data_IF_610955231519
#
_entry.id   IF_610955231519
#
_cell.length_a   1.000
_cell.length_b   1.000
_cell.length_c   1.000
_cell.angle_alpha   90.00
_cell.angle_beta   90.00
_cell.angle_gamma   90.00
#
_symmetry.space_group_name_H-M   'P 1'
#
loop_
_entity.id
_entity.type
_entity.pdbx_description
1 polymer ?
#
# COMPACT_ATOMS: atom_id res chain seq x y z
N UNK A 1 -0.89 -8.34 7.90
CA UNK A 1 -0.41 -8.13 6.46
C UNK A 1 0.81 -7.43 6.32
N UNK A 2 1.50 -6.37 7.20
CA UNK A 2 2.49 -6.21 6.87
C UNK A 2 3.34 -5.43 8.50
N UNK A 3 4.51 -5.76 8.64
CA UNK A 3 4.69 -4.85 10.03
C UNK A 3 4.71 -3.47 9.96
N UNK A 4 3.90 -2.73 10.96
CA UNK A 4 3.56 -1.50 10.63
C UNK A 4 4.74 -0.31 11.47
N UNK A 5 5.41 -1.09 12.30
CA UNK A 5 6.34 -0.61 13.06
C UNK A 5 7.46 0.89 12.52
N UNK A 6 7.52 0.72 11.89
CA UNK A 6 8.35 1.53 10.94
C UNK A 6 7.34 3.09 10.72
N UNK A 7 5.55 2.37 10.05
CA UNK A 7 5.11 3.54 10.06
C UNK A 7 4.62 4.39 11.21
N UNK A 8 4.23 3.14 12.28
CA UNK A 8 3.91 4.32 13.38
C UNK A 8 5.34 5.19 13.99
N UNK A 9 6.38 4.62 13.45
CA UNK A 9 7.23 5.38 14.13
C UNK A 9 7.21 6.73 13.14
N UNK A 10 7.53 6.66 12.15
CA UNK A 10 7.32 8.11 11.25
C UNK A 10 5.92 8.84 11.35
N UNK A 11 4.93 8.06 11.49
CA UNK A 11 3.29 9.39 12.13
C UNK A 11 3.83 9.70 13.35
N UNK A 12 4.63 9.45 14.14
CA UNK A 12 5.16 9.73 15.65
C UNK A 12 5.50 11.03 15.62
N UNK A 13 6.53 11.46 13.75
CA UNK A 13 7.67 12.58 13.93
C UNK A 13 6.82 13.51 12.89
N UNK A 14 5.91 13.06 12.34
CA UNK A 14 4.85 14.41 11.56
C UNK A 14 3.57 15.05 12.14
N UNK A 15 3.32 15.95 11.56
CA UNK A 15 2.61 17.03 11.89
C UNK A 15 0.95 16.78 10.31
N UNK A 16 0.00 16.27 11.09
CA UNK A 16 -1.26 16.49 9.76
C UNK A 16 -1.84 17.50 9.74
N UNK A 17 -2.14 18.74 8.94
CA UNK A 17 -2.89 19.60 8.47
C UNK A 17 -4.46 19.05 7.63
N UNK A 18 -5.07 20.21 7.83
CA UNK A 18 -6.37 20.47 6.86
C UNK A 18 -5.77 21.22 5.30
N UNK A 19 -5.99 21.03 4.31
CA UNK A 19 -5.95 21.80 2.76
C UNK A 19 -6.50 23.11 3.90
N UNK A 20 -5.34 24.47 3.26
CA UNK A 20 -5.38 25.38 2.94
C UNK A 20 -6.45 26.24 2.24
N UNK A 21 -7.52 27.11 2.29
CA UNK A 21 -8.61 27.91 1.51
C UNK A 21 -7.68 27.96 0.27
N UNK A 22 -6.87 27.68 0.06
CA UNK A 22 -5.64 28.63 -1.11
C UNK A 22 -5.43 26.93 -2.06
N UNK A 23 -5.12 25.94 -0.87
CA UNK A 23 -5.44 24.25 -1.71
C UNK A 23 -6.69 24.24 -2.09
N UNK A 24 -7.74 24.17 -1.28
CA UNK A 24 -8.84 23.94 -1.38
C UNK A 24 -9.95 24.75 -2.72
N UNK A 25 -9.53 25.78 -2.80
CA UNK A 25 -9.45 26.80 -3.61
C UNK A 25 -8.72 25.96 -5.32
N UNK A 26 -7.98 25.56 -5.44
CA UNK A 26 -6.74 24.88 -6.29
C UNK A 26 -5.66 26.08 -6.80
N UNK A 27 -5.46 27.37 -6.30
CA UNK A 27 -4.63 27.98 -6.40
C UNK A 27 -3.34 27.01 -6.22
N UNK A 28 -3.04 26.19 -5.48
CA UNK A 28 -1.88 25.03 -5.34
C UNK A 28 -2.79 23.44 -5.13
N UNK A 29 -1.81 22.80 -5.97
CA UNK A 29 -2.03 21.48 -5.47
C UNK A 29 -3.43 20.70 -6.29
N UNK A 30 -4.17 21.76 -7.11
CA UNK A 30 -5.69 20.97 -7.21
C UNK A 30 -5.89 19.89 -7.56
N UNK A 31 -5.36 18.76 -7.65
CA UNK A 31 -5.53 17.31 -7.76
C UNK A 31 -5.34 16.49 -6.62
N UNK A 32 -4.45 17.02 -5.94
CA UNK A 32 -3.77 16.18 -5.70
C UNK A 32 -4.66 15.42 -3.82
N UNK A 33 -4.83 14.66 -3.69
CA UNK A 33 -6.04 13.66 -2.45
C UNK A 33 -4.79 13.71 -1.35
N UNK A 34 -3.82 14.07 -1.11
CA UNK A 34 -3.01 14.05 0.39
C UNK A 34 -1.86 14.97 -0.70
N UNK A 35 -0.80 15.55 0.16
CA UNK A 35 0.46 15.83 0.09
C UNK A 35 1.23 16.48 1.40
N UNK A 36 2.77 16.07 1.20
CA UNK A 36 3.01 16.43 2.24
C UNK A 36 4.35 17.55 1.85
N UNK A 37 4.75 18.05 2.91
CA UNK A 37 4.89 19.44 2.72
C UNK A 37 6.50 19.09 3.87
N UNK A 38 7.83 18.93 2.99
CA UNK A 38 9.25 18.75 3.97
C UNK A 38 9.75 20.20 4.69
N UNK A 39 9.39 21.10 4.48
CA UNK A 39 9.88 22.07 5.32
C UNK A 39 8.82 22.09 6.89
N UNK A 40 8.13 21.89 6.94
CA UNK A 40 7.15 21.82 8.07
C UNK A 40 6.69 20.63 8.59
N UNK A 41 7.28 19.50 7.68
CA UNK A 41 6.93 18.34 7.71
C UNK A 41 5.21 17.77 8.46
N UNK A 42 4.61 18.47 7.39
CA UNK A 42 3.48 17.91 7.51
C UNK A 42 2.75 17.74 6.56
N UNK A 43 1.84 16.36 7.12
CA UNK A 43 1.36 15.94 5.48
C UNK A 43 -0.28 16.17 5.55
N UNK A 44 -0.65 17.16 4.88
CA UNK A 44 -2.24 17.85 4.30
C UNK A 44 -2.96 16.71 3.58
N UNK A 45 -3.94 16.71 4.29
CA UNK A 45 -4.89 15.28 3.90
C UNK A 45 -6.28 15.94 3.90
N UNK A 46 -7.36 15.07 2.75
CA UNK A 46 -8.26 15.86 2.69
C UNK A 46 -9.30 15.80 4.29
N UNK A 47 -10.43 16.19 4.42
CA UNK A 47 -10.92 15.91 5.35
C UNK A 47 -11.84 14.70 6.02
N UNK A 48 -11.88 13.72 4.97
CA UNK A 48 -12.38 12.88 4.70
C UNK A 48 -11.49 11.43 5.19
N UNK A 49 -10.42 11.67 5.04
CA UNK A 49 -8.65 10.91 5.22
C UNK A 49 -8.25 11.24 6.71
N UNK A 50 -8.76 12.04 7.32
CA UNK A 50 -8.16 12.48 8.87
C UNK A 50 -8.92 11.78 9.99
N UNK A 51 -8.74 11.16 10.49
CA UNK A 51 -9.12 10.84 12.22
C UNK A 51 -8.92 12.31 13.06
N UNK A 52 -10.12 12.20 14.37
CA UNK A 52 -10.00 13.13 15.34
C UNK A 52 -9.43 12.48 16.23
N UNK A 53 -8.69 12.62 17.58
CA UNK A 53 -8.67 12.29 18.76
C UNK A 53 -9.56 12.83 20.07
N UNK A 54 -9.54 12.12 20.93
CA UNK A 54 -10.68 12.37 22.08
C UNK A 54 -10.28 13.63 22.47
N UNK A 55 -9.33 14.34 22.08
CA UNK A 55 -9.41 15.56 21.86
C UNK A 55 -9.79 16.81 21.32
N UNK A 56 -10.15 16.40 20.28
CA UNK A 56 -10.47 16.74 18.64
C UNK A 56 -9.38 17.07 17.97
N UNK A 57 -8.31 16.92 18.38
CA UNK A 57 -7.16 17.34 17.26
C UNK A 57 -7.21 16.17 16.09
N UNK A 58 -6.38 16.44 15.02
CA UNK A 58 -6.28 15.68 13.83
C UNK A 58 -5.15 14.49 13.88
N UNK A 59 -5.61 13.10 13.89
CA UNK A 59 -4.90 12.30 14.00
C UNK A 59 -4.93 11.43 12.28
N UNK A 60 -3.90 10.64 12.12
CA UNK A 60 -4.18 9.72 11.11
C UNK A 60 -5.58 8.82 11.56
N UNK A 61 -6.46 8.21 10.94
CA UNK A 61 -7.66 7.06 10.98
C UNK A 61 -6.60 6.21 10.93
N UNK A 62 -7.17 5.24 11.62
CA UNK A 62 -7.03 3.65 11.61
C UNK A 62 -8.16 3.05 11.02
N UNK A 63 -6.93 1.83 10.55
CA UNK A 63 -7.63 0.68 9.68
C UNK A 63 -9.48 0.82 9.73
N UNK A 64 -9.47 0.74 10.99
CA UNK A 64 -11.20 0.15 11.21
C UNK A 64 -11.96 1.53 10.57
N UNK A 65 -11.52 3.19 11.49
CA UNK A 65 -12.08 4.48 10.49
C UNK A 65 -12.15 4.06 9.26
N UNK A 66 -11.17 3.97 8.59
CA UNK A 66 -10.58 4.39 7.08
C UNK A 66 -11.76 2.79 6.59
N UNK A 67 -12.18 1.70 7.55
CA UNK A 67 -13.25 0.78 6.50
C UNK A 67 -14.27 1.21 6.82
N UNK A 68 -14.65 2.10 8.41
CA UNK A 68 -16.03 2.17 8.70
C UNK A 68 -16.69 3.36 7.50
N UNK A 69 -15.63 4.40 7.45
CA UNK A 69 -16.04 5.38 6.54
C UNK A 69 -16.22 4.97 4.71
N UNK A 70 -15.58 4.10 4.51
CA UNK A 70 -15.14 4.03 3.13
C UNK A 70 -15.67 2.27 2.48
N UNK A 71 -16.94 2.23 3.54
CA UNK A 71 -17.73 1.04 3.08
C UNK A 71 -17.03 -0.53 3.30
N UNK A 72 -16.32 -0.32 3.44
CA UNK A 72 -14.92 -1.65 3.51
C UNK A 72 -14.05 -1.39 3.06
N UNK A 73 -13.89 -0.67 1.77
CA UNK A 73 -13.13 -0.72 0.54
C UNK A 73 -11.53 0.46 0.73
N UNK A 74 -10.41 -0.34 1.05
CA UNK A 74 -9.57 0.84 1.58
C UNK A 74 -8.89 1.39 0.28
N UNK A 75 -8.69 1.04 -0.68
CA UNK A 75 -7.70 1.32 -1.91
C UNK A 75 -7.94 2.41 -2.44
N UNK A 76 -8.90 3.46 -2.01
CA UNK A 76 -8.93 4.82 -2.86
C UNK A 76 -7.91 5.43 -1.43
N UNK A 77 -7.82 5.21 -0.35
CA UNK A 77 -7.30 5.87 0.31
C UNK A 77 -6.29 5.82 1.11
N UNK A 78 -5.95 4.38 1.68
CA UNK A 78 -4.90 4.02 2.46
C UNK A 78 -3.38 3.67 1.51
N UNK A 79 -3.35 3.16 0.41
CA UNK A 79 -2.12 4.08 -0.49
C UNK A 79 -1.80 5.54 -0.25
N UNK A 80 -2.61 6.26 -0.52
CA UNK A 80 -2.30 7.12 -0.58
C UNK A 80 -1.69 8.01 0.57
N UNK A 81 -2.10 7.61 2.06
CA UNK A 81 -1.65 7.42 3.16
C UNK A 81 -0.82 7.41 3.29
N UNK A 82 -0.18 5.69 3.06
CA UNK A 82 1.40 5.86 2.86
C UNK A 82 1.95 5.80 1.92
N UNK A 83 1.44 6.60 0.38
CA UNK A 83 2.15 7.55 -0.16
C UNK A 83 2.78 8.51 0.72
N UNK A 84 1.72 9.59 0.96
CA UNK A 84 2.87 10.74 1.67
C UNK A 84 3.37 10.31 3.06
N UNK A 85 2.89 9.30 3.47
CA UNK A 85 4.08 9.33 4.73
C UNK A 85 4.93 8.38 4.83
N UNK A 86 5.81 7.80 3.21
CA UNK A 86 6.62 7.65 2.76
C UNK A 86 7.74 8.80 2.37
N UNK A 87 7.11 9.84 1.90
CA UNK A 87 8.03 10.91 1.65
C UNK A 87 8.57 11.76 3.22
N UNK A 88 8.02 10.71 4.59
CA UNK A 88 8.44 11.44 5.51
C UNK A 88 9.53 10.27 5.96
N UNK A 89 8.82 9.52 5.80
CA UNK A 89 9.96 8.12 5.97
C UNK A 89 10.82 8.10 5.58
N UNK A 90 11.04 8.66 3.85
CA UNK A 90 12.24 8.70 3.01
C UNK A 90 13.64 10.17 3.81
N UNK A 91 12.60 11.22 3.99
CA UNK A 91 13.39 12.47 4.80
C UNK A 91 13.95 11.88 6.09
N UNK A 92 13.00 11.42 7.51
CA UNK A 92 13.59 11.25 8.10
C UNK A 92 14.62 10.10 8.45
N UNK A 93 14.29 8.94 7.61
CA UNK A 93 15.25 7.79 8.42
C UNK A 93 16.41 7.06 6.85
N UNK A 94 15.39 7.47 5.71
CA UNK A 94 16.28 7.09 4.53
C UNK A 94 17.72 8.36 4.58
N UNK A 95 17.61 9.47 4.02
CA UNK A 95 18.02 10.55 3.84
C UNK A 95 19.34 10.59 4.74
N UNK A 96 18.71 10.39 5.79
CA UNK A 96 19.44 10.73 7.26
C UNK A 96 20.59 9.28 7.60
N UNK A 97 20.10 8.27 7.21
CA UNK A 97 20.28 7.16 6.99
C UNK A 97 20.76 6.28 8.47
N UNK A 98 19.20 6.31 8.95
CA UNK A 98 18.97 6.19 10.28
C UNK A 98 19.50 4.82 11.09
N UNK A 99 19.17 3.71 9.81
CA UNK A 99 20.09 2.43 9.78
C UNK A 99 21.09 2.21 8.78
N UNK A 100 22.02 0.88 8.61
CA UNK A 100 22.71 0.65 7.65
C UNK A 100 21.77 0.36 6.40
N UNK A 101 20.90 -0.57 6.28
CA UNK A 101 19.73 -0.45 5.80
C UNK A 101 19.23 0.39 4.80
N UNK A 102 18.70 1.80 6.02
CA UNK A 102 18.54 3.14 5.29
C UNK A 102 19.67 3.38 4.28
N UNK A 103 20.59 3.40 5.01
CA UNK A 103 21.65 4.42 4.31
C UNK A 103 22.37 3.68 3.54
N UNK A 104 22.60 2.66 2.72
CA UNK A 104 22.36 1.68 1.79
C UNK A 104 21.40 1.67 0.89
N UNK A 105 20.24 2.28 1.40
CA UNK A 105 19.09 1.99 0.01
C UNK A 105 19.53 3.35 -0.43
N UNK A 106 19.75 4.40 0.26
CA UNK A 106 19.92 6.44 0.13
C UNK A 106 21.08 6.69 -0.75
N UNK A 107 22.36 5.48 -0.42
CA UNK A 107 23.83 5.53 -1.16
C UNK A 107 23.10 4.76 -2.76
N UNK A 108 22.71 3.93 -2.85
CA UNK A 108 22.15 3.56 -4.10
C UNK A 108 21.07 4.76 -4.79
N UNK A 109 19.78 4.72 -4.40
CA UNK A 109 19.11 6.26 -4.80
C UNK A 109 20.09 7.27 -5.53
N UNK A 110 20.80 7.83 -4.88
CA UNK A 110 22.00 8.45 -4.87
C UNK A 110 22.72 8.30 -6.34
N UNK A 111 23.06 7.48 -5.99
CA UNK A 111 24.27 7.33 -7.31
C UNK A 111 23.15 6.46 -8.42
N UNK A 112 23.08 4.57 -8.36
CA UNK A 112 22.79 4.08 -9.87
C UNK A 112 21.52 5.16 -9.97
N UNK A 113 19.89 4.81 -9.35
CA UNK A 113 19.19 5.35 -9.43
C UNK A 113 18.90 6.89 -10.18
N UNK A 114 19.52 7.44 -9.87
CA UNK A 114 19.38 9.09 -9.73
C UNK A 114 19.98 9.31 -10.91
N UNK A 115 21.29 8.64 -11.37
CA UNK A 115 22.02 8.07 -12.91
C UNK A 115 21.12 7.45 -14.07
N UNK A 116 20.51 6.89 -13.92
CA UNK A 116 19.31 6.66 -14.50
C UNK A 116 18.18 7.40 -14.90
N UNK A 117 17.80 8.33 -14.14
CA UNK A 117 16.71 9.03 -14.15
C UNK A 117 17.20 10.29 -14.68
N UNK A 118 18.75 10.73 -14.42
CA UNK A 118 19.22 12.18 -15.35
C UNK A 118 19.22 11.56 -16.99
N UNK A 119 19.94 10.14 -16.93
CA UNK A 119 20.08 9.85 -18.70
C UNK A 119 18.97 9.83 -18.82
N UNK A 120 17.40 9.15 -18.79
CA UNK A 120 16.28 9.05 -19.39
C UNK A 120 15.66 10.16 -19.48
N UNK A 121 15.57 11.33 -18.46
CA UNK A 121 14.75 12.38 -18.45
C UNK A 121 15.87 13.88 -18.11
N UNK A 122 16.48 13.52 -19.22
CA UNK A 122 17.76 15.01 -19.17
C UNK A 122 17.36 16.16 -18.81
N UNK A 123 15.77 16.44 -18.68
CA UNK A 123 15.18 17.66 -18.52
C UNK A 123 15.16 17.90 -16.93
N UNK A 124 15.29 16.64 -16.51
CA UNK A 124 15.57 16.84 -14.39
C UNK A 124 16.53 17.38 -14.08
N UNK A 125 16.96 18.51 -13.90
CA UNK A 125 17.59 19.22 -13.32
C UNK A 125 17.99 18.95 -11.45
N UNK A 126 19.43 18.77 -11.04
CA UNK A 126 20.02 18.36 -9.49
C UNK A 126 18.60 18.56 -8.60
N UNK A 127 18.00 19.80 -8.51
CA UNK A 127 17.20 19.78 -7.49
C UNK A 127 15.43 19.27 -7.63
N UNK A 128 15.63 18.58 -8.89
CA UNK A 128 14.50 18.11 -9.60
C UNK A 128 14.52 16.17 -8.94
N UNK A 129 15.72 16.19 -8.92
CA UNK A 129 16.38 14.74 -8.86
C UNK A 129 15.94 14.12 -7.54
N UNK A 130 16.34 14.81 -6.48
CA UNK A 130 16.22 14.30 -5.10
C UNK A 130 14.44 14.41 -5.19
N UNK A 131 13.71 15.38 -5.70
CA UNK A 131 12.47 15.57 -5.44
C UNK A 131 11.51 13.56 -6.20
N UNK A 132 12.30 13.58 -7.17
CA UNK A 132 12.18 12.32 -8.05
C UNK A 132 12.56 10.83 -7.25
N UNK A 133 13.66 11.44 -6.25
CA UNK A 133 13.83 10.34 -5.60
C UNK A 133 12.92 9.88 -4.57
N UNK A 134 12.45 10.50 -4.22
CA UNK A 134 11.72 11.34 -2.89
C UNK A 134 9.85 9.98 -3.70
N UNK A 135 9.58 10.99 -4.80
CA UNK A 135 8.30 10.40 -5.04
C UNK A 135 8.95 8.86 -5.79
N UNK A 136 9.87 8.26 -6.05
CA UNK A 136 10.75 7.05 -6.56
C UNK A 136 10.06 5.81 -5.31
N UNK A 137 10.71 6.35 -4.57
CA UNK A 137 10.84 5.52 -2.80
C UNK A 137 9.21 5.76 -2.91
N UNK A 138 7.81 7.06 -2.89
CA UNK A 138 6.52 6.85 -2.22
C UNK A 138 5.96 6.42 -3.05
N UNK A 139 6.07 5.93 -4.54
CA UNK A 139 5.46 5.46 -5.18
C UNK A 139 5.50 4.25 -5.24
N UNK A 140 6.34 4.09 -4.93
CA UNK A 140 6.74 2.21 -4.28
C UNK A 140 6.56 1.81 -3.24
N UNK A 141 6.41 2.50 -2.14
CA UNK A 141 5.17 1.94 -1.38
C UNK A 141 3.90 2.31 -1.36
N UNK A 142 3.23 3.22 -1.97
CA UNK A 142 1.91 3.48 -2.00
C UNK A 142 1.28 1.91 -3.31
N UNK A 143 2.18 1.71 -4.07
CA UNK A 143 1.20 1.05 -5.73
C UNK A 143 1.67 -0.58 -4.49
N UNK A 144 2.81 -0.45 -4.10
CA UNK A 144 2.86 -2.12 -3.46
C UNK A 144 1.85 -2.26 -2.62
N UNK A 145 1.42 -1.55 -1.63
CA UNK A 145 0.27 -1.72 -0.88
C UNK A 145 -1.11 -1.41 -1.85
N UNK A 146 -1.31 -1.02 -2.91
CA UNK A 146 -2.53 -1.13 -3.69
C UNK A 146 -2.61 -3.07 -4.45
N UNK A 147 -1.33 -2.96 -4.91
CA UNK A 147 -1.44 -4.36 -5.12
C UNK A 147 -1.79 -5.73 -4.15
N UNK A 148 -0.97 -5.36 -3.02
CA UNK A 148 -1.27 -6.11 -1.83
C UNK A 148 -2.52 -6.21 -1.62
N UNK A 149 -3.50 -4.88 -1.42
CA UNK A 149 -5.00 -4.91 -0.94
C UNK A 149 -5.91 -5.51 -2.15
N UNK A 150 -5.40 -5.27 -3.39
CA UNK A 150 -6.23 -5.92 -4.90
C UNK A 150 -6.04 -7.48 -4.65
N UNK A 151 -5.11 -8.28 -4.06
CA UNK A 151 -4.56 -9.47 -3.90
C UNK A 151 -5.24 -10.15 -2.81
N UNK A 152 -5.88 -8.78 -2.00
CA UNK A 152 -6.51 -9.31 -0.60
C UNK A 152 -7.86 -9.69 -0.91
N UNK A 153 -7.89 -8.66 -1.55
CA UNK A 153 -9.58 -8.57 -1.84
C UNK A 153 -10.17 -9.65 -3.22
N UNK A 154 -9.22 -9.96 -4.20
CA UNK A 154 -9.39 -10.86 -4.76
C UNK A 154 -9.54 -12.11 -4.07
N UNK A 155 -8.66 -12.59 -2.99
CA UNK A 155 -8.20 -13.65 -2.59
C UNK A 155 -9.96 -13.69 -1.54
N UNK A 156 -10.12 -12.97 -0.81
CA UNK A 156 -11.40 -13.21 0.25
C UNK A 156 -12.29 -13.42 -0.77
N UNK A 157 -12.25 -12.59 -1.70
CA UNK A 157 -13.67 -12.79 -2.43
C UNK A 157 -13.94 -14.18 -3.43
N UNK A 158 -12.75 -14.59 -3.76
CA UNK A 158 -12.60 -16.11 -4.25
C UNK A 158 -12.49 -17.36 -2.93
N UNK A 159 -12.61 -17.00 -1.84
CA UNK A 159 -13.04 -17.40 -0.66
C UNK A 159 -14.46 -17.19 -0.06
N UNK A 160 -15.38 -16.66 -0.95
CA UNK A 160 -16.71 -16.55 -1.10
C UNK A 160 -17.58 -15.13 -0.03
N UNK A 161 -16.35 -14.11 0.59
CA UNK A 161 -16.95 -12.87 1.40
C UNK A 161 -16.60 -11.89 0.52
N UNK A 162 -17.05 -11.35 0.00
CA UNK A 162 -17.13 -9.67 -0.69
C UNK A 162 -17.03 -8.66 0.59
N UNK A 163 -16.11 -8.05 0.63
CA UNK A 163 -15.75 -7.17 1.57
C UNK A 163 -16.42 -5.67 1.52
N UNK A 164 -16.44 -5.23 -0.10
CA UNK A 164 -17.66 -4.43 -0.21
C UNK A 164 -18.97 -4.46 0.07
N UNK A 165 -19.53 -5.76 0.29
CA UNK A 165 -20.96 -5.85 0.06
C UNK A 165 -21.21 -6.49 2.01
N UNK A 166 -19.97 -6.64 2.70
CA UNK A 166 -20.07 -7.32 4.00
C UNK A 166 -21.03 -8.82 4.11
N UNK A 167 -20.71 -8.82 2.63
CA UNK A 167 -21.64 -10.41 2.42
C UNK A 167 -21.02 -11.56 1.88
N UNK A 168 -21.84 -12.76 1.76
CA UNK A 168 -21.14 -13.86 1.15
C UNK A 168 -21.20 -13.99 -0.22
N UNK A 169 -20.32 -14.09 -1.19
CA UNK A 169 -20.37 -14.35 -2.03
C UNK A 169 -20.87 -15.13 -2.50
N UNK A 170 -21.81 -15.48 -3.81
CA UNK A 170 -22.28 -16.56 -4.51
C UNK A 170 -22.25 -17.17 -5.41
N UNK A 171 -20.37 -17.41 -5.61
CA UNK A 171 -19.90 -18.05 -6.68
C UNK A 171 -20.50 -19.33 -7.17
N UNK A 172 -20.32 -19.95 -8.28
CA UNK A 172 -21.05 -21.11 -8.92
C UNK A 172 -20.02 -22.15 -8.90
N UNK A 173 -18.70 -21.39 -8.72
CA UNK A 173 -17.04 -22.27 -9.06
C UNK A 173 -17.32 -22.92 -7.10
N UNK A 174 -17.32 -22.22 -5.70
CA UNK A 174 -17.16 -22.45 -4.71
C UNK A 174 -18.55 -23.69 -4.60
N UNK A 175 -19.83 -23.29 -5.20
CA UNK A 175 -21.08 -24.10 -5.25
C UNK A 175 -20.63 -25.15 -5.71
N UNK A 176 -20.03 -25.73 -6.96
CA UNK A 176 -19.57 -26.88 -7.48
C UNK A 176 -18.62 -27.26 -6.79
N UNK A 177 -17.95 -26.73 -6.04
CA UNK A 177 -16.16 -27.64 -4.96
C UNK A 177 -16.82 -28.14 -3.74
N UNK A 178 -17.89 -27.33 -3.55
CA UNK A 178 -18.36 -27.95 -2.31
C UNK A 178 -19.54 -29.37 -2.33
N UNK A 179 -19.91 -29.29 -3.25
CA UNK A 179 -20.70 -30.83 -3.87
C UNK A 179 -19.39 -31.72 -3.79
N UNK A 180 -18.23 -32.11 -4.17
CA UNK A 180 -17.04 -32.94 -3.93
C UNK A 180 -16.31 -33.12 -2.84
N UNK A 181 -16.81 -31.97 -1.23
CA UNK A 181 -15.87 -31.60 -0.28
C UNK A 181 -16.62 -31.84 0.74
N UNK A 182 -15.75 -32.69 1.56
CA UNK A 182 -16.06 -32.63 3.15
C UNK A 182 -16.00 -31.38 3.77
N UNK A 183 -16.86 -30.84 4.47
CA UNK A 183 -17.27 -28.90 5.46
C UNK A 183 -15.92 -28.76 6.00
N UNK A 184 -15.07 -30.07 6.58
CA UNK A 184 -14.25 -29.51 7.25
C UNK A 184 -12.67 -29.26 6.27
N UNK A 185 -12.53 -30.03 5.23
CA UNK A 185 -11.66 -29.72 3.94
C UNK A 185 -12.15 -28.33 3.17
N UNK A 186 -13.59 -28.11 2.55
CA UNK A 186 -14.32 -26.87 2.60
C UNK A 186 -14.29 -25.71 3.28
N UNK A 187 -14.38 -25.53 4.36
CA UNK A 187 -14.31 -24.31 5.10
C UNK A 187 -13.05 -24.02 5.19
N UNK A 188 -11.79 -24.19 4.52
CA UNK A 188 -10.39 -23.36 4.88
C UNK A 188 -10.41 -22.57 3.98
N UNK A 189 -9.44 -21.36 4.64
CA UNK A 189 -9.11 -20.55 3.49
C UNK A 189 -8.03 -21.16 2.42
N UNK A 190 -8.43 -21.02 1.38
CA UNK A 190 -7.56 -21.64 0.18
C UNK A 190 -6.64 -20.45 -0.10
N UNK A 191 -5.29 -20.61 -0.91
CA UNK A 191 -4.60 -19.58 -2.26
C UNK A 191 -5.66 -20.32 -3.15
N UNK A 192 -5.99 -19.01 -3.46
CA UNK A 192 -6.77 -18.90 -5.11
C UNK A 192 -6.48 -17.71 -5.48
N UNK A 193 -6.99 -17.53 -7.01
CA UNK A 193 -6.48 -16.11 -7.79
C UNK A 193 -5.52 -16.20 -9.33
N UNK A 194 -5.05 -15.13 -9.57
CA UNK A 194 -3.82 -14.84 -10.86
C UNK A 194 -2.98 -14.66 -9.74
N UNK A 195 -2.00 -15.40 -10.54
CA UNK A 195 -0.26 -15.04 -10.21
C UNK A 195 0.05 -15.40 -8.58
N UNK A 196 -0.24 -16.98 -8.54
CA UNK A 196 -0.55 -17.20 -6.95
C UNK A 196 0.81 -17.20 -6.71
N UNK A 197 1.67 -17.63 -7.11
CA UNK A 197 3.28 -17.69 -6.85
C UNK A 197 4.20 -16.92 -7.61
N UNK A 198 3.77 -16.17 -8.29
CA UNK A 198 4.39 -14.95 -8.60
C UNK A 198 4.81 -14.17 -7.26
N UNK A 199 6.39 -13.78 -7.24
CA UNK A 199 6.83 -12.74 -6.55
C UNK A 199 6.54 -11.59 -6.70
N UNK A 200 5.70 -10.80 -5.50
CA UNK A 200 5.93 -9.52 -5.13
C UNK A 200 6.29 -8.50 -5.58
N UNK A 201 8.08 -8.92 -5.16
CA UNK A 201 9.12 -8.50 -6.21
C UNK A 201 9.52 -8.02 -7.52
N UNK A 202 8.70 -8.76 -8.71
CA UNK A 202 8.17 -8.74 -9.83
C UNK A 202 7.28 -7.98 -10.11
N UNK A 203 6.69 -8.04 -9.55
CA UNK A 203 4.92 -7.56 -10.08
C UNK A 203 5.28 -5.88 -9.17
N UNK A 204 5.75 -5.48 -8.22
CA UNK A 204 5.46 -4.45 -7.65
C UNK A 204 7.06 -3.53 -7.98
N UNK A 205 6.53 -3.46 -9.70
CA UNK A 205 7.45 -2.34 -10.44
C UNK A 205 6.72 -1.24 -11.50
N UNK A 206 7.41 0.08 -10.84
CA UNK A 206 6.53 1.12 -11.83
C UNK A 206 7.34 1.61 -12.94
N UNK A 207 6.36 2.23 -13.89
CA UNK A 207 6.60 2.69 -15.58
C UNK A 207 7.25 4.18 -15.19
N UNK A 208 6.40 4.63 -14.33
CA UNK A 208 6.73 6.41 -14.09
C UNK A 208 6.19 7.03 -12.67
N UNK A 209 6.40 7.96 -12.48
CA UNK A 209 5.95 9.16 -11.48
C UNK A 209 5.56 10.13 -11.68
N UNK A 210 5.11 10.96 -11.25
CA UNK A 210 4.73 11.93 -10.92
C UNK A 210 6.01 13.09 -10.12
N UNK A 211 6.13 14.02 -11.08
CA UNK A 211 6.78 14.56 -9.83
C UNK A 211 6.77 16.14 -10.60
N UNK A 212 6.48 17.23 -9.57
CA UNK A 212 6.37 18.71 -9.90
C UNK A 212 5.54 18.84 -10.86
N UNK A 213 4.34 18.15 -11.10
CA UNK A 213 3.43 18.21 -12.14
C UNK A 213 3.68 18.08 -13.51
N UNK A 214 4.91 16.74 -13.59
CA UNK A 214 5.08 16.26 -14.73
C UNK A 214 5.01 14.54 -14.79
N UNK A 215 5.16 13.84 -15.57
CA UNK A 215 5.30 12.37 -15.56
C UNK A 215 6.51 11.98 -16.14
N UNK A 216 7.50 11.33 -15.56
CA UNK A 216 9.10 10.75 -15.38
C UNK A 216 8.85 9.35 -14.99
N UNK A 217 9.26 9.10 -16.28
CA UNK A 217 9.68 8.09 -16.94
C UNK A 217 11.01 7.20 -16.01
N UNK A 218 10.65 5.71 -15.64
CA UNK A 218 11.81 5.21 -15.19
C UNK A 218 12.04 4.27 -15.90
N UNK A 219 11.95 4.71 -17.24
CA UNK A 219 13.00 3.76 -17.94
C UNK A 219 14.64 3.94 -17.73
N UNK A 220 15.54 2.95 -17.49
CA UNK A 220 16.20 2.43 -17.38
C UNK A 220 17.08 2.06 -15.62
N UNK A 221 15.83 2.76 -14.95
CA UNK A 221 15.92 1.26 -13.63
C UNK A 221 15.80 0.11 -13.56
N UNK A 222 16.56 -0.38 -13.01
CA UNK A 222 17.08 -1.78 -13.65
C UNK A 222 16.41 -2.69 -12.94
N UNK A 223 15.99 -4.42 -13.12
CA UNK A 223 15.43 -4.92 -11.95
C UNK A 223 16.41 -4.98 -10.64
N UNK A 224 17.71 -4.91 -10.94
CA UNK A 224 18.46 -4.72 -9.78
C UNK A 224 18.78 -3.57 -8.44
N UNK A 225 17.89 -2.46 -9.24
CA UNK A 225 17.91 -1.46 -8.43
C UNK A 225 16.41 -1.91 -7.94
N UNK A 226 15.27 -1.92 -8.21
CA UNK A 226 13.95 -2.58 -8.16
C UNK A 226 14.18 -3.36 -6.43
N UNK A 227 15.44 -4.46 -6.35
CA UNK A 227 15.33 -5.36 -5.85
C UNK A 227 16.15 -4.96 -4.24
N UNK A 228 16.76 -3.37 -4.26
CA UNK A 228 17.31 -2.64 -2.79
C UNK A 228 15.82 -2.22 -2.60
N UNK A 229 15.11 -1.23 -3.37
CA UNK A 229 13.66 -1.08 -2.72
C UNK A 229 12.97 -1.65 -1.73
N UNK A 230 13.11 -3.26 -2.91
CA UNK A 230 12.48 -4.54 -1.86
C UNK A 230 13.24 -5.45 -1.28
N UNK A 231 14.17 -5.03 -0.63
CA UNK A 231 15.20 -5.24 0.39
C UNK A 231 14.85 -4.39 1.37
N UNK A 232 14.81 -3.25 1.44
CA UNK A 232 14.28 -2.24 2.38
C UNK A 232 13.00 -2.23 2.69
N UNK A 233 12.24 -2.59 2.05
CA UNK A 233 10.91 -2.88 2.03
C UNK A 233 10.60 -4.35 2.60
N UNK A 234 11.49 -5.37 2.46
CA UNK A 234 11.52 -6.34 3.07
C UNK A 234 11.90 -6.63 4.68
N UNK A 235 13.23 -5.89 4.71
CA UNK A 235 13.39 -5.76 6.47
C UNK A 235 12.16 -4.83 6.88
N UNK A 236 12.00 -3.55 6.76
CA UNK A 236 11.03 -3.34 7.74
C UNK A 236 9.37 -3.37 7.55
N UNK A 237 9.09 -3.94 6.54
CA UNK A 237 7.67 -4.27 6.34
C UNK A 237 7.37 -5.56 6.54
N UNK A 238 7.62 -6.35 6.10
CA UNK A 238 7.79 -8.00 6.12
C UNK A 238 7.03 -8.15 5.15
N UNK A 239 6.47 -7.67 3.95
CA UNK A 239 5.56 -8.60 3.06
C UNK A 239 5.46 -9.64 3.16
N UNK A 240 4.67 -10.17 2.58
CA UNK A 240 4.47 -11.70 2.06
C UNK A 240 5.25 -11.69 0.93
N UNK A 241 5.94 -12.54 0.22
CA UNK A 241 6.38 -12.95 -0.77
C UNK A 241 5.44 -13.22 -2.07
N UNK A 242 4.68 -13.70 -1.86
CA UNK A 242 3.75 -13.95 -2.80
C UNK A 242 2.17 -14.40 -2.36
N UNK A 243 1.33 -14.08 -3.25
CA UNK A 243 -0.29 -14.49 -2.83
C UNK A 243 -0.54 -15.51 -2.07
N UNK A 244 0.10 -16.72 -2.22
CA UNK A 244 -0.17 -17.95 -1.38
C UNK A 244 0.37 -18.12 0.12
N UNK A 245 1.26 -16.75 0.31
CA UNK A 245 1.47 -16.39 1.59
C UNK A 245 0.84 -15.37 2.29
N UNK A 246 0.25 -14.28 1.43
CA UNK A 246 -1.00 -14.04 1.79
C UNK A 246 -2.05 -14.57 2.06
N UNK A 247 -2.44 -15.58 1.75
CA UNK A 247 -3.56 -16.50 2.02
C UNK A 247 -3.01 -17.13 3.44
N UNK A 248 -1.95 -17.79 3.66
CA UNK A 248 -2.08 -17.92 5.09
C UNK A 248 -2.16 -16.79 5.85
N UNK A 249 -1.79 -15.63 5.77
CA UNK A 249 -1.87 -14.39 6.51
C UNK A 249 -3.53 -13.78 6.99
N UNK A 250 -3.90 -14.40 6.10
CA UNK A 250 -5.31 -14.20 5.78
C UNK A 250 -6.08 -15.08 6.41
N UNK A 251 -5.46 -16.29 6.56
CA UNK A 251 -6.08 -18.08 7.49
C UNK A 251 -5.82 -17.22 8.96
N UNK A 252 -4.33 -16.51 8.98
CA UNK A 252 -4.52 -16.30 10.17
C UNK A 252 -4.69 -14.99 10.97
N UNK A 253 -5.27 -14.29 10.29
CA UNK A 253 -6.38 -13.15 10.49
C UNK A 253 -7.75 -13.28 10.70
N UNK A 254 -7.96 -13.46 12.62
CA UNK A 254 -9.34 -14.26 13.14
C UNK A 254 -10.57 -13.32 12.46
N UNK A 255 -10.82 -11.98 12.10
CA UNK A 255 -11.61 -11.22 12.18
C UNK A 255 -12.22 -11.30 10.47
N UNK A 256 -11.13 -11.59 9.48
CA UNK A 256 -11.71 -12.41 8.17
C UNK A 256 -11.72 -13.34 8.40
N UNK A 257 -10.73 -14.54 8.62
CA UNK A 257 -10.88 -15.85 8.75
C UNK A 257 -12.57 -16.46 9.47
N UNK A 258 -13.02 -15.66 10.07
CA UNK A 258 -14.61 -16.46 10.46
C UNK A 258 -15.13 -15.44 9.56
N UNK A 259 -15.36 -14.67 8.90
CA UNK A 259 -16.36 -13.76 7.60
C UNK A 259 -16.09 -15.43 7.02
N UNK A 260 -14.48 -15.46 6.14
CA UNK A 260 -14.83 -16.37 5.36
C UNK A 260 -15.51 -17.45 5.68
N UNK A 261 -15.08 -18.52 6.88
CA UNK A 261 -15.57 -19.66 7.40
C UNK A 261 -17.56 -19.58 7.48
N UNK A 262 -17.79 -19.12 7.49
CA UNK A 262 -19.20 -18.75 7.60
C UNK A 262 -19.96 -18.86 6.42
N UNK A 263 -19.22 -18.25 5.61
CA UNK A 263 -19.57 -17.79 4.03
C UNK A 263 -19.78 -19.41 3.61
N UNK A 264 -18.39 -20.29 3.57
CA UNK A 264 -18.11 -21.22 3.27
C UNK A 264 -18.83 -22.15 3.85
N UNK A 265 -19.15 -21.87 4.98
CA UNK A 265 -20.30 -23.10 5.51
C UNK A 265 -21.04 -23.00 4.59
N UNK A 266 -21.82 -21.60 4.98
CA UNK A 266 -23.20 -21.24 4.03
C UNK A 266 -22.99 -22.02 2.75
N UNK A 267 -22.67 -21.58 1.61
CA UNK A 267 -21.94 -22.46 0.46
C UNK A 267 -22.14 -24.09 0.17
N UNK A 268 -21.75 -24.75 1.64
CA UNK A 268 -21.67 -25.83 1.64
C UNK A 268 -23.39 -26.31 2.10
N UNK A 269 -23.83 -25.57 2.91
CA UNK A 269 -25.03 -26.32 3.05
C UNK A 269 -25.99 -26.05 1.86
N UNK A 270 -25.96 -24.85 1.26
CA UNK A 270 -26.59 -25.02 0.22
C UNK A 270 -26.10 -25.64 -0.91
N UNK A 271 -24.80 -26.28 -1.08
CA UNK A 271 -24.19 -26.87 -2.24
C UNK A 271 -25.01 -28.77 -2.16
N UNK A 272 -25.51 -29.41 -0.63
CA UNK A 272 -25.60 -31.03 -0.57
C UNK A 272 -27.08 -30.71 -0.87
#
# INVERSE_FOLDING_TARGET
MLDWGRFLETSSRIRLALPSRLEEWGAVNQDAAATYNDWINTIVLKPEAMGRDEQGRFRLPTVQELRERNAGNLIPVLPTIVHEMAHAEFDFFVEEGATPEDAWLFRSMQTEMAEALETFNPSLGRRTLKVALSELFAYFRGDFLTLLLEDWDELIFLNGYSRQQDRCSRLNSLRKEAQGMPLEEFRRVVPAGQKLDAPYRERARLSEIWVKGQEVSLKGVTPAMWDKLWAHLQHFQRPPRNKRELAGRVAQAPWIAQKILRCREAIWREAQ
#
